data_IF_808798234112
#
_entry.id   IF_808798234112
#
_cell.length_a   1.000
_cell.length_b   1.000
_cell.length_c   1.000
_cell.angle_alpha   90.00
_cell.angle_beta   90.00
_cell.angle_gamma   90.00
#
_symmetry.space_group_name_H-M   'P 1'
#
loop_
_entity.id
_entity.type
_entity.pdbx_description
1 polymer ?
#
# COMPACT_ATOMS: atom_id res chain seq x y z
N UNK A 1 -42.62 -22.89 6.81
CA UNK A 1 -41.78 -21.28 6.15
C UNK A 1 -40.68 -21.44 7.27
N UNK A 2 -40.04 -21.09 6.47
CA UNK A 2 -38.36 -20.90 6.40
C UNK A 2 -38.39 -19.38 7.59
N UNK A 3 -37.94 -19.56 8.25
CA UNK A 3 -37.41 -18.14 9.61
C UNK A 3 -36.57 -17.79 9.40
N UNK A 4 -36.95 -16.40 9.00
CA UNK A 4 -35.75 -15.02 8.56
C UNK A 4 -34.54 -15.41 9.67
N UNK A 5 -33.27 -15.97 9.01
CA UNK A 5 -32.32 -15.89 9.88
C UNK A 5 -31.31 -14.74 10.47
N UNK A 6 -31.50 -14.72 11.69
CA UNK A 6 -31.13 -13.33 12.24
C UNK A 6 -29.25 -12.69 11.82
N UNK A 7 -30.16 -11.82 10.93
CA UNK A 7 -28.27 -10.82 10.66
C UNK A 7 -27.64 -10.56 11.67
N UNK A 8 -26.86 -11.49 11.83
CA UNK A 8 -25.39 -10.90 12.25
C UNK A 8 -25.30 -9.55 12.34
N UNK A 9 -25.57 -8.48 12.81
CA UNK A 9 -24.20 -7.54 12.30
C UNK A 9 -22.88 -7.88 13.50
N UNK A 10 -22.11 -8.52 12.35
CA UNK A 10 -20.42 -8.93 12.73
C UNK A 10 -19.97 -8.64 11.42
N UNK A 11 -20.62 -7.65 10.56
CA UNK A 11 -19.87 -7.52 9.07
C UNK A 11 -18.19 -7.32 9.30
N UNK A 12 -17.09 -8.00 8.94
CA UNK A 12 -15.91 -8.06 9.47
C UNK A 12 -15.31 -7.48 8.14
N UNK A 13 -15.07 -6.14 8.55
CA UNK A 13 -14.40 -5.25 7.31
C UNK A 13 -13.58 -6.05 5.94
N UNK A 14 -14.12 -6.06 4.84
CA UNK A 14 -13.46 -6.70 3.85
C UNK A 14 -12.60 -6.11 2.92
N UNK A 15 -11.33 -6.06 2.69
CA UNK A 15 -10.75 -5.30 1.90
C UNK A 15 -10.79 -6.11 0.44
N UNK A 16 -10.15 -5.75 -0.83
CA UNK A 16 -9.83 -6.20 -2.21
C UNK A 16 -8.46 -5.82 -2.79
N UNK A 17 -7.83 -5.79 -3.96
CA UNK A 17 -7.24 -5.06 -4.52
C UNK A 17 -7.35 -5.21 -5.80
N UNK A 18 -7.41 -4.22 -7.10
CA UNK A 18 -8.15 -4.15 -8.32
C UNK A 18 -7.05 -5.19 -9.14
N UNK A 19 -5.80 -5.46 -8.46
CA UNK A 19 -4.79 -6.51 -9.34
C UNK A 19 -5.31 -7.47 -8.90
N UNK A 20 -6.08 -8.02 -7.93
CA UNK A 20 -6.20 -9.74 -7.34
C UNK A 20 -7.40 -9.88 -8.06
N UNK A 21 -7.93 -8.86 -8.55
CA UNK A 21 -9.85 -8.90 -9.15
C UNK A 21 -10.62 -8.83 -8.68
N UNK A 22 -11.78 -8.54 -9.20
CA UNK A 22 -12.95 -8.07 -8.46
C UNK A 22 -13.50 -8.94 -7.32
N UNK A 23 -13.48 -10.51 -7.19
CA UNK A 23 -14.00 -11.32 -6.80
C UNK A 23 -13.10 -11.55 -5.10
N UNK A 24 -11.77 -11.10 -5.08
CA UNK A 24 -11.19 -11.50 -3.81
C UNK A 24 -11.68 -10.60 -2.89
N UNK A 25 -12.10 -11.20 -1.42
CA UNK A 25 -12.54 -10.56 0.07
C UNK A 25 -11.75 -10.75 0.81
N UNK A 26 -11.18 -10.42 1.10
CA UNK A 26 -10.45 -11.21 2.34
C UNK A 26 -10.20 -9.89 3.35
N UNK A 27 -10.02 -10.70 4.68
CA UNK A 27 -9.90 -9.41 5.98
C UNK A 27 -8.10 -8.53 5.67
N UNK A 28 -8.50 -7.66 7.02
CA UNK A 28 -6.63 -6.84 6.26
C UNK A 28 -5.49 -7.94 6.40
N UNK A 29 -4.96 -8.71 7.28
CA UNK A 29 -4.38 -9.20 7.32
C UNK A 29 -4.26 -10.08 6.06
N UNK A 30 -4.99 -10.74 5.86
CA UNK A 30 -4.94 -11.86 4.95
C UNK A 30 -5.08 -11.35 3.13
N UNK A 31 -5.46 -9.77 3.40
CA UNK A 31 -5.32 -9.00 1.59
C UNK A 31 -4.03 -8.99 2.17
N UNK A 32 -3.30 -8.88 2.98
CA UNK A 32 -1.96 -8.08 2.91
C UNK A 32 -0.91 -9.35 2.59
N UNK A 33 -0.95 -10.37 3.26
CA UNK A 33 -0.37 -11.61 3.09
C UNK A 33 -0.65 -12.19 1.44
N UNK A 34 -1.97 -12.29 0.99
CA UNK A 34 -2.44 -12.27 -0.53
C UNK A 34 -1.57 -11.27 -1.43
N UNK A 35 -1.96 -9.83 -1.31
CA UNK A 35 -0.63 -8.98 -2.23
C UNK A 35 1.18 -9.38 -2.25
N UNK A 36 1.15 -10.00 -0.77
CA UNK A 36 2.85 -10.66 -1.38
C UNK A 36 2.84 -11.37 -1.58
N UNK A 37 2.29 -12.70 -1.41
CA UNK A 37 1.93 -14.04 -2.39
C UNK A 37 2.14 -13.33 -3.97
N UNK A 38 0.87 -12.76 -4.34
CA UNK A 38 1.16 -11.83 -5.76
C UNK A 38 2.35 -11.52 -5.98
N UNK A 39 3.10 -10.99 -5.42
CA UNK A 39 4.51 -10.51 -5.96
C UNK A 39 5.12 -11.28 -6.04
N UNK A 40 5.41 -12.23 -5.58
CA UNK A 40 5.99 -13.32 -5.33
C UNK A 40 5.95 -14.00 -6.39
N UNK A 41 4.89 -14.65 -7.08
CA UNK A 41 4.23 -15.16 -7.70
C UNK A 41 4.60 -14.45 -9.16
N UNK A 42 4.54 -13.19 -9.38
CA UNK A 42 5.04 -12.06 -10.52
C UNK A 42 6.56 -11.91 -10.69
N UNK A 43 7.38 -12.46 -9.20
CA UNK A 43 8.96 -12.09 -9.74
C UNK A 43 9.61 -12.81 -10.87
N UNK A 44 9.53 -14.17 -11.06
CA UNK A 44 9.46 -14.64 -12.49
C UNK A 44 10.11 -13.89 -13.69
N UNK A 45 8.25 -13.44 -13.86
CA UNK A 45 7.97 -12.50 -15.15
C UNK A 45 8.88 -11.19 -14.96
N UNK A 46 8.50 -10.48 -13.94
CA UNK A 46 8.94 -9.22 -14.16
C UNK A 46 9.63 -8.48 -12.97
N UNK A 47 11.08 -9.06 -12.52
CA UNK A 47 11.61 -8.86 -11.41
C UNK A 47 12.17 -8.00 -10.84
N UNK A 48 12.20 -6.84 -11.87
CA UNK A 48 12.75 -5.64 -11.60
C UNK A 48 11.53 -4.19 -11.16
N UNK A 49 10.42 -4.79 -11.30
CA UNK A 49 9.04 -4.28 -11.33
C UNK A 49 8.63 -4.42 -10.01
N UNK A 50 8.42 -6.52 -9.75
CA UNK A 50 8.29 -6.28 -8.61
C UNK A 50 8.90 -6.52 -7.37
N UNK A 51 10.19 -6.26 -7.49
CA UNK A 51 11.15 -5.84 -6.35
C UNK A 51 11.17 -4.42 -5.92
N UNK A 52 10.72 -3.80 -6.96
CA UNK A 52 10.13 -2.52 -6.57
C UNK A 52 9.40 -2.30 -5.74
N UNK A 53 8.28 -2.98 -6.19
CA UNK A 53 6.81 -3.38 -5.75
C UNK A 53 7.26 -3.59 -4.01
N UNK A 54 7.70 -4.87 -4.12
CA UNK A 54 7.80 -5.40 -2.99
C UNK A 54 8.66 -4.78 -1.47
N UNK A 55 9.42 -3.27 -2.11
CA UNK A 55 10.35 -2.53 -1.56
C UNK A 55 9.12 -1.94 -0.66
N UNK A 56 8.49 -1.09 -1.78
CA UNK A 56 7.45 -0.31 -0.91
C UNK A 56 5.80 -0.80 -0.59
N UNK A 57 5.72 -2.21 -0.97
CA UNK A 57 4.26 -2.52 -0.45
C UNK A 57 4.92 -3.66 0.72
N UNK A 58 5.77 -4.03 0.70
CA UNK A 58 6.32 -5.35 2.09
C UNK A 58 7.05 -4.74 3.29
N UNK A 59 7.75 -3.34 3.16
CA UNK A 59 8.37 -3.06 3.97
C UNK A 59 7.97 -1.80 5.01
N UNK A 60 8.18 -1.70 6.25
CA UNK A 60 8.20 -0.40 6.91
C UNK A 60 8.86 -0.35 8.40
N UNK A 61 9.06 1.30 8.86
CA UNK A 61 8.33 2.19 9.08
C UNK A 61 8.60 3.18 7.38
N UNK A 62 8.50 3.74 6.90
CA UNK A 62 8.28 4.41 5.68
C UNK A 62 9.67 5.12 5.38
N UNK A 63 9.86 6.05 6.74
CA UNK A 63 11.33 6.43 6.59
C UNK A 63 12.64 5.48 6.28
N UNK A 64 12.43 4.21 6.49
CA UNK A 64 13.26 3.29 6.58
C UNK A 64 13.50 2.70 4.81
N UNK A 65 12.49 2.44 4.62
CA UNK A 65 11.94 2.42 3.16
C UNK A 65 12.68 3.70 2.16
N UNK A 66 12.21 5.24 2.61
CA UNK A 66 13.04 6.09 2.05
C UNK A 66 14.41 6.13 1.85
N UNK A 67 14.84 5.94 2.98
CA UNK A 67 16.54 5.22 3.45
C UNK A 67 16.80 4.50 2.49
N UNK A 68 16.88 3.24 2.13
CA UNK A 68 16.98 2.24 1.41
C UNK A 68 16.95 2.50 0.24
N UNK A 69 15.78 3.11 -0.93
CA UNK A 69 15.47 3.55 -2.14
C UNK A 69 16.35 4.53 -2.39
N UNK A 70 16.77 5.30 -1.47
CA UNK A 70 17.48 6.41 -1.88
C UNK A 70 19.33 5.72 -1.83
N UNK A 71 19.59 4.81 -1.02
CA UNK A 71 20.80 4.27 -1.04
C UNK A 71 20.86 3.32 -2.36
N UNK A 72 20.07 2.51 -2.86
CA UNK A 72 19.60 1.94 -3.64
C UNK A 72 19.86 2.80 -5.27
N UNK A 73 19.35 3.92 -5.28
CA UNK A 73 19.07 4.64 -6.85
C UNK A 73 21.10 5.83 -5.98
N UNK A 74 21.39 5.31 -5.23
CA UNK A 74 22.93 5.78 -5.31
C UNK A 74 23.72 4.97 -5.76
N UNK A 75 23.47 3.52 -5.71
CA UNK A 75 24.58 2.13 -6.26
C UNK A 75 24.35 2.68 -7.55
N UNK A 76 23.00 2.11 -8.11
CA UNK A 76 22.81 2.75 -9.07
C UNK A 76 23.31 3.65 -10.14
N UNK A 77 23.06 4.89 -9.72
CA UNK A 77 23.67 6.31 -10.23
C UNK A 77 24.86 6.53 -10.78
N UNK A 78 25.88 5.81 -9.62
CA UNK A 78 27.50 5.86 -9.15
C UNK A 78 27.75 5.36 -10.61
N UNK A 79 27.10 3.69 -10.90
CA UNK A 79 27.21 3.39 -11.95
C UNK A 79 27.00 4.02 -13.03
N UNK A 80 26.17 4.44 -12.96
CA UNK A 80 25.34 4.83 -14.92
C UNK A 80 25.48 6.16 -15.41
N UNK A 81 26.54 7.29 -13.94
CA UNK A 81 27.18 8.68 -14.14
C UNK A 81 28.61 8.42 -14.75
N UNK A 82 28.92 7.27 -14.16
CA UNK A 82 30.53 6.55 -13.88
C UNK A 82 30.84 5.39 -14.58
N UNK A 83 30.42 4.77 -15.35
CA UNK A 83 31.01 3.68 -15.59
C UNK A 83 31.70 2.64 -15.88
N UNK A 84 33.17 3.40 -16.14
CA UNK A 84 34.32 2.84 -16.21
C UNK A 84 35.13 2.67 -14.89
N UNK A 85 34.14 3.82 -13.60
CA UNK A 85 34.79 3.72 -12.24
C UNK A 85 34.41 2.30 -11.61
N UNK A 86 35.24 1.24 -11.48
CA UNK A 86 35.67 -0.16 -11.18
C UNK A 86 35.02 -0.08 -9.26
N UNK A 87 35.40 0.79 -8.81
CA UNK A 87 34.52 1.28 -7.16
C UNK A 87 33.28 1.26 -7.17
N UNK A 88 32.71 1.74 -7.93
CA UNK A 88 31.18 1.73 -8.09
C UNK A 88 30.28 0.54 -8.25
N UNK A 89 30.95 -0.23 -9.11
CA UNK A 89 30.43 -1.94 -9.31
C UNK A 89 30.45 -2.74 -8.73
N UNK A 90 30.96 -2.69 -7.28
CA UNK A 90 30.88 -3.65 -6.04
C UNK A 90 30.43 -3.29 -4.90
N UNK A 91 29.54 -3.59 -4.56
CA UNK A 91 28.89 -3.53 -2.99
C UNK A 91 28.55 -4.28 -2.23
N UNK A 92 29.87 -4.52 -0.93
CA UNK A 92 30.14 -5.00 -0.50
C UNK A 92 29.22 -5.83 0.82
N UNK A 93 28.77 -6.66 1.21
CA UNK A 93 27.30 -6.82 1.88
C UNK A 93 27.85 -6.82 3.27
N UNK A 94 29.22 -6.87 3.86
CA UNK A 94 29.36 -6.16 5.11
C UNK A 94 29.57 -4.79 5.43
N UNK A 95 28.94 -3.82 4.24
CA UNK A 95 29.31 -2.79 4.58
C UNK A 95 28.28 -2.26 5.82
N UNK A 96 28.61 -1.57 6.41
CA UNK A 96 27.30 -0.88 7.57
C UNK A 96 26.15 -0.42 6.53
N UNK A 97 26.28 0.74 5.39
CA UNK A 97 25.23 1.42 4.78
C UNK A 97 24.20 0.20 4.65
N UNK A 98 25.06 -0.82 3.33
CA UNK A 98 24.27 -1.93 3.41
C UNK A 98 23.55 -2.46 4.12
N UNK A 99 24.34 -3.08 5.42
CA UNK A 99 23.70 -4.19 5.92
C UNK A 99 22.46 -3.11 6.62
N UNK A 100 22.36 -2.18 6.85
CA UNK A 100 21.32 -1.27 7.61
C UNK A 100 20.49 -0.63 6.93
N UNK A 101 20.67 -0.06 5.99
CA UNK A 101 19.68 0.48 4.60
C UNK A 101 19.12 -0.25 3.69
N UNK A 102 19.94 -1.31 3.51
CA UNK A 102 19.30 -1.93 2.27
C UNK A 102 18.68 -3.84 2.12
N UNK A 103 19.79 -4.40 2.88
CA UNK A 103 19.85 -5.97 3.67
C UNK A 103 18.36 -6.06 3.91
N UNK A 104 17.85 -5.52 5.10
CA UNK A 104 16.90 -5.51 5.93
C UNK A 104 15.25 -5.45 5.01
N UNK A 105 15.82 -4.22 3.59
CA UNK A 105 14.00 -4.25 2.81
C UNK A 105 14.41 -5.68 2.00
N UNK A 106 12.93 -6.29 2.36
CA UNK A 106 12.67 -6.99 1.16
C UNK A 106 12.11 -6.84 -0.35
N UNK A 107 12.68 -7.37 -0.68
CA UNK A 107 13.04 -7.57 -2.43
C UNK A 107 14.38 -6.63 -2.48
N UNK A 108 15.08 -6.01 -2.20
CA UNK A 108 16.21 -5.33 -2.22
C UNK A 108 17.50 -6.16 -2.89
N UNK A 109 17.60 -7.25 -2.81
CA UNK A 109 18.63 -7.97 -3.27
C UNK A 109 17.79 -8.37 -4.57
N UNK A 110 16.51 -8.91 -4.71
CA UNK A 110 15.95 -9.29 -5.98
C UNK A 110 16.07 -7.72 -6.73
N UNK A 111 16.09 -6.85 -6.56
CA UNK A 111 16.25 -5.45 -7.22
C UNK A 111 17.59 -5.71 -7.88
N UNK A 112 18.59 -5.52 -6.69
CA UNK A 112 19.89 -4.93 -7.46
C UNK A 112 20.36 -6.81 -8.14
N UNK A 113 19.96 -7.99 -8.31
CA UNK A 113 20.11 -9.02 -9.19
C UNK A 113 19.06 -9.04 -10.52
N UNK A 114 17.75 -8.11 -10.31
CA UNK A 114 17.15 -7.44 -11.74
C UNK A 114 18.00 -6.28 -12.36
N UNK A 115 18.74 -6.08 -11.79
CA UNK A 115 19.34 -4.60 -12.14
C UNK A 115 20.49 -4.92 -12.72
N UNK A 116 21.05 -6.36 -12.56
CA UNK A 116 22.41 -6.86 -13.30
C UNK A 116 23.53 -7.12 -11.82
N UNK A 117 23.37 -7.23 -11.41
CA UNK A 117 24.28 -7.31 -10.32
C UNK A 117 24.43 -8.74 -9.68
N UNK A 118 25.68 -9.49 -9.82
CA UNK A 118 25.94 -10.70 -9.33
C UNK A 118 26.32 -10.86 -8.47
N UNK A 119 25.99 -11.90 -7.24
CA UNK A 119 26.70 -11.94 -6.00
C UNK A 119 28.40 -13.06 -6.70
N UNK A 120 29.15 -12.66 -5.58
CA UNK A 120 30.19 -12.95 -5.64
C UNK A 120 30.90 -13.30 -3.97
N UNK A 121 32.03 -14.55 -3.81
CA UNK A 121 32.11 -14.98 -2.56
C UNK A 121 33.72 -15.46 -2.83
N UNK A 122 34.94 -14.61 -1.50
CA UNK A 122 35.96 -15.14 -1.62
C UNK A 122 36.37 -16.86 -1.11
N UNK A 123 37.48 -17.20 -2.44
CA UNK A 123 37.45 -18.58 -2.18
C UNK A 123 38.15 -18.99 -1.19
N UNK A 124 39.03 -18.30 -0.78
CA UNK A 124 39.80 -18.56 0.64
C UNK A 124 39.14 -17.92 1.89
N UNK A 125 38.10 -16.75 2.02
CA UNK A 125 37.33 -16.57 2.74
C UNK A 125 35.71 -16.53 2.45
N UNK A 126 34.77 -17.66 2.74
CA UNK A 126 33.59 -17.36 2.06
C UNK A 126 32.72 -16.72 3.10
N UNK A 127 33.37 -16.06 4.04
CA UNK A 127 32.65 -14.72 4.73
C UNK A 127 32.44 -13.73 4.37
N UNK A 128 33.31 -13.27 3.15
CA UNK A 128 33.44 -11.91 2.40
C UNK A 128 32.48 -12.76 0.65
N UNK A 129 31.46 -11.85 1.24
CA UNK A 129 30.57 -11.86 -0.23
C UNK A 129 30.40 -10.33 -0.72
N UNK A 130 30.18 -9.65 -1.73
CA UNK A 130 30.04 -8.86 -2.49
C UNK A 130 28.81 -8.90 -3.72
N UNK A 131 28.14 -7.67 -4.01
CA UNK A 131 27.45 -7.86 -5.46
C UNK A 131 28.74 -6.90 -5.97
N UNK A 132 28.45 -7.20 -7.45
CA UNK A 132 29.32 -6.86 -8.55
C UNK A 132 28.46 -6.86 -9.78
N UNK A 133 28.31 -5.52 -10.50
CA UNK A 133 27.83 -5.18 -11.73
C UNK A 133 28.97 -5.18 -12.86
N UNK A 134 28.63 -6.39 -13.84
CA UNK A 134 29.63 -6.89 -14.58
C UNK A 134 30.12 -5.77 -16.09
N UNK A 135 30.74 -5.37 -16.23
CA UNK A 135 31.10 -4.34 -17.33
C UNK A 135 30.40 -4.19 -19.12
N UNK A 136 29.85 -5.91 -18.86
CA UNK A 136 28.93 -6.36 -20.17
C UNK A 136 27.50 -5.92 -19.73
N UNK A 137 26.95 -5.67 -18.57
CA UNK A 137 25.74 -5.13 -18.38
C UNK A 137 24.95 -4.12 -19.01
N UNK A 138 23.68 -4.33 -18.78
CA UNK A 138 23.27 -3.45 -19.60
C UNK A 138 22.73 -1.81 -18.74
N UNK A 139 23.30 -0.83 -18.76
CA UNK A 139 23.75 0.44 -18.34
C UNK A 139 22.02 1.42 -18.10
N UNK A 140 21.29 0.88 -19.69
CA UNK A 140 20.45 1.53 -19.81
C UNK A 140 18.86 0.88 -18.64
N UNK A 141 19.09 -0.40 -18.57
CA UNK A 141 18.37 -0.93 -17.29
C UNK A 141 18.65 0.25 -15.75
N UNK A 142 19.51 0.56 -15.54
CA UNK A 142 20.08 0.86 -14.10
C UNK A 142 19.05 2.39 -13.96
N UNK A 143 19.22 3.00 -15.50
CA UNK A 143 18.09 4.18 -15.53
C UNK A 143 16.70 3.97 -15.34
N UNK A 144 15.97 2.53 -16.12
CA UNK A 144 15.00 2.15 -15.99
C UNK A 144 14.49 1.91 -14.62
N UNK A 145 15.13 1.05 -14.03
CA UNK A 145 14.88 0.39 -12.13
C UNK A 145 14.91 1.96 -11.25
N UNK A 146 16.20 2.57 -11.80
CA UNK A 146 15.95 4.03 -10.83
C UNK A 146 14.95 4.73 -10.91
N UNK A 147 14.34 4.95 -12.04
CA UNK A 147 13.27 5.71 -12.05
C UNK A 147 11.36 4.94 -11.65
N UNK A 148 11.66 3.51 -12.08
CA UNK A 148 10.47 2.30 -11.54
C UNK A 148 10.81 2.62 -9.92
N UNK A 149 11.61 2.61 -9.24
CA UNK A 149 11.63 2.15 -7.65
C UNK A 149 11.17 4.12 -6.96
N UNK A 150 11.50 4.74 -8.07
CA UNK A 150 11.60 6.28 -7.39
C UNK A 150 9.99 6.64 -7.39
N UNK A 151 8.87 5.95 -8.69
CA UNK A 151 7.56 6.27 -8.91
C UNK A 151 6.75 5.00 -8.37
N UNK A 152 7.47 4.27 -7.77
CA UNK A 152 6.48 3.10 -7.54
C UNK A 152 5.72 3.26 -6.23
N UNK A 153 4.64 2.68 -6.21
CA UNK A 153 3.78 3.39 -5.61
C UNK A 153 3.01 1.55 -4.50
N UNK A 154 3.21 1.44 -2.88
CA UNK A 154 2.76 0.19 -2.69
C UNK A 154 1.32 -0.06 -2.78
N UNK A 155 1.40 -1.46 -2.96
CA UNK A 155 0.13 -2.04 -3.24
C UNK A 155 -0.54 -2.32 -1.63
N UNK A 156 -1.68 -1.53 -1.75
CA UNK A 156 -2.23 -1.27 -0.33
C UNK A 156 -3.86 -2.34 -0.28
N UNK A 157 -4.23 -2.85 0.86
CA UNK A 157 -5.78 -3.13 1.03
C UNK A 157 -6.18 -2.18 0.59
N UNK A 158 -7.60 -2.47 -0.53
CA UNK A 158 -8.64 -1.68 -0.29
C UNK A 158 -10.00 -1.78 0.15
N UNK A 159 -10.30 -0.93 0.80
CA UNK A 159 -11.84 -1.12 1.48
C UNK A 159 -13.18 -1.71 0.81
N UNK A 160 -13.82 -3.04 0.91
CA UNK A 160 -14.43 -2.82 -0.27
C UNK A 160 -16.10 -2.30 1.09
N UNK A 161 -16.32 -1.60 0.29
CA UNK A 161 -17.71 -0.64 0.34
C UNK A 161 -19.22 -1.38 0.14
N UNK A 162 -18.87 -2.66 -0.47
CA UNK A 162 -20.05 -3.66 -0.87
C UNK A 162 -21.18 -2.27 -1.80
N UNK A 163 -20.17 -2.03 -2.98
CA UNK A 163 -21.22 -1.29 -3.56
C UNK A 163 -22.53 -1.68 -4.54
N UNK A 164 -23.41 -1.68 -4.05
CA UNK A 164 -24.97 -2.50 -5.07
C UNK A 164 -25.15 -1.52 -5.98
N UNK A 165 -25.94 -2.11 -7.19
CA UNK A 165 -26.67 -0.98 -7.74
C UNK A 165 -27.81 -1.87 -7.45
N UNK A 166 -29.16 -1.26 -6.94
CA UNK A 166 -30.37 -1.62 -6.89
C UNK A 166 -30.75 -1.61 -7.76
N UNK A 167 -32.05 -2.52 -8.19
CA UNK A 167 -33.26 -2.05 -8.94
C UNK A 167 -34.71 -1.20 -8.19
N UNK A 168 -35.51 -0.65 -8.96
CA UNK A 168 -35.93 0.20 -8.29
C UNK A 168 -36.92 -0.43 -7.78
N UNK A 169 -37.20 -1.19 -7.53
CA UNK A 169 -38.49 -2.13 -6.63
C UNK A 169 -37.36 -2.34 -5.73
N UNK A 170 -35.71 -2.89 -5.32
CA UNK A 170 -35.41 -3.04 -4.33
C UNK A 170 -34.81 -1.70 -3.61
N UNK A 171 -34.74 -0.89 -4.35
CA UNK A 171 -34.55 0.43 -3.43
C UNK A 171 -36.03 1.40 -2.73
N UNK A 172 -36.86 0.78 -3.55
CA UNK A 172 -38.31 0.91 -2.85
C UNK A 172 -38.17 0.06 -1.48
N UNK A 173 -37.89 -0.71 -1.20
CA UNK A 173 -37.52 -1.20 0.39
C UNK A 173 -36.99 -0.38 0.52
N UNK A 174 -37.63 -0.08 2.00
CA UNK A 174 -37.04 0.97 2.52
C UNK A 174 -35.81 0.39 3.54
N UNK A 175 -34.83 1.33 3.15
CA UNK A 175 -33.60 0.57 4.05
C UNK A 175 -33.86 1.06 6.12
N UNK A 176 -34.11 0.74 6.85
CA UNK A 176 -34.14 0.81 8.05
C UNK A 176 -33.17 1.07 8.24
N UNK A 177 -32.50 2.37 8.81
CA UNK A 177 -31.09 2.63 9.55
C UNK A 177 -31.60 2.06 11.41
N UNK A 178 -30.66 1.60 12.00
CA UNK A 178 -30.67 1.60 13.41
C UNK A 178 -30.87 3.25 14.17
N UNK A 179 -31.69 3.18 15.18
CA UNK A 179 -31.58 4.45 15.42
C UNK A 179 -30.27 5.09 16.08
N UNK A 180 -29.59 4.12 16.37
CA UNK A 180 -27.97 4.90 16.66
C UNK A 180 -27.27 5.18 15.79
N UNK A 181 -27.46 5.17 14.58
CA UNK A 181 -27.07 5.90 13.08
C UNK A 181 -27.17 7.24 13.60
N UNK A 182 -28.17 7.56 14.09
CA UNK A 182 -29.00 9.17 14.16
C UNK A 182 -28.28 9.67 15.74
N UNK A 183 -27.33 10.86 15.34
CA UNK A 183 -27.01 11.86 16.57
C UNK A 183 -28.20 12.59 17.34
N UNK A 184 -29.42 12.16 17.00
CA UNK A 184 -30.50 13.14 17.57
C UNK A 184 -31.07 12.45 17.21
N UNK A 185 -32.25 11.96 18.38
CA UNK A 185 -33.63 11.33 18.24
C UNK A 185 -34.43 12.19 17.17
N UNK A 186 -35.76 11.88 16.73
CA UNK A 186 -36.60 12.44 15.94
C UNK A 186 -37.05 13.51 16.71
N UNK A 187 -37.36 13.41 17.84
CA UNK A 187 -38.32 13.85 19.02
C UNK A 187 -37.14 14.51 20.04
N UNK A 188 -35.77 14.61 19.47
CA UNK A 188 -34.60 16.24 19.82
C UNK A 188 -35.17 17.06 18.58
N UNK A 189 -34.96 16.47 17.30
CA UNK A 189 -35.41 17.42 16.02
C UNK A 189 -36.38 17.99 16.17
N UNK A 190 -37.38 17.71 16.58
CA UNK A 190 -38.41 18.33 16.94
C UNK A 190 -38.67 19.37 17.97
N UNK A 191 -37.87 19.12 18.99
CA UNK A 191 -37.85 19.70 20.55
C UNK A 191 -37.08 21.52 19.69
N UNK A 192 -35.84 20.84 18.69
CA UNK A 192 -35.04 22.14 18.29
C UNK A 192 -35.98 22.27 17.53
N UNK A 193 -36.22 22.35 16.44
CA UNK A 193 -37.43 22.89 15.33
C UNK A 193 -38.56 23.99 16.45
N UNK A 194 -38.67 23.69 17.62
CA UNK A 194 -40.07 24.13 17.98
C UNK A 194 -39.21 25.91 18.78
N UNK A 195 -37.90 25.84 19.17
CA UNK A 195 -37.52 26.82 20.28
C UNK A 195 -37.83 27.93 18.84
N UNK A 196 -37.02 28.23 17.87
CA UNK A 196 -36.92 29.44 17.07
C UNK A 196 -38.46 30.07 16.41
N UNK A 197 -39.15 28.83 16.43
CA UNK A 197 -40.33 29.20 15.84
C UNK A 197 -41.34 30.18 17.14
N UNK A 198 -41.04 29.91 18.53
CA UNK A 198 -41.61 30.54 19.48
C UNK A 198 -40.51 31.52 19.90
N UNK A 199 -39.52 31.82 19.89
CA UNK A 199 -38.36 32.82 19.84
C UNK A 199 -39.25 34.20 18.68
N UNK A 200 -39.36 33.74 17.47
CA UNK A 200 -39.60 34.09 16.58
C UNK A 200 -41.30 34.95 16.60
N UNK A 201 -41.75 34.36 17.30
CA UNK A 201 -43.19 35.05 17.45
C UNK A 201 -43.48 35.96 18.92
N UNK A 202 -41.98 35.61 19.22
CA UNK A 202 -42.19 36.23 20.87
C UNK A 202 -41.33 37.69 20.48
N UNK A 203 -40.43 37.69 19.40
CA UNK A 203 -39.82 39.18 18.85
C UNK A 203 -40.60 39.19 17.96
N UNK A 204 -41.52 38.90 17.49
CA UNK A 204 -43.26 39.81 16.38
C UNK A 204 -43.90 40.17 16.75
N UNK A 205 -44.32 39.65 18.31
CA UNK A 205 -45.49 40.69 18.79
C UNK A 205 -44.72 41.73 19.36
N UNK A 206 -45.49 42.94 18.93
CA UNK A 206 -45.22 44.30 19.60
C UNK A 206 -46.04 44.38 21.35
N UNK A 207 -45.13 44.30 22.37
CA UNK A 207 -45.16 44.69 23.98
C UNK A 207 -45.96 45.90 24.07
N UNK A 208 -46.97 46.27 23.99
CA UNK A 208 -47.18 48.12 24.79
C UNK A 208 -46.73 47.85 26.44
N UNK A 209 -46.41 49.02 26.17
CA UNK A 209 -46.32 48.91 27.54
C UNK A 209 -47.48 49.51 28.79
#
# INVERSE_FOLDING_TARGET
GPGIGATSWGQRLMFGHPLLGPELRLPYEEMRARIRQFLYEQMAEEPGLTSCLLIHTCNGPQSKVDAGVETLCKYLNNIADHPSEEKYRRIRLNNRIFQERVLPLEGALEFLQAAGFVRQHDEECPAEEWLEFPPESDIEQLHVLTDALRCAKPLVPVLDRSLRVLLPHEAAQQLVLPDSFFNLSPDELLREQGGPAREVELQTTLRTR
#
